data_IF_871395449035
#
_entry.id   IF_871395449035
#
_cell.length_a   1.000
_cell.length_b   1.000
_cell.length_c   1.000
_cell.angle_alpha   90.00
_cell.angle_beta   90.00
_cell.angle_gamma   90.00
#
_symmetry.space_group_name_H-M   'P 1'
#
loop_
_entity.id
_entity.type
_entity.pdbx_description
1 polymer ?
#
# COMPACT_ATOMS: atom_id res chain seq x y z
N UNK A 1 -2.84 7.51 49.13
CA UNK A 1 -2.92 6.10 48.58
C UNK A 1 -2.34 6.26 47.04
N UNK A 2 -1.20 5.99 47.25
CA UNK A 2 -0.12 5.81 46.18
C UNK A 2 -0.80 4.89 44.92
N UNK A 3 -0.25 5.24 43.67
CA UNK A 3 -0.39 5.20 42.64
C UNK A 3 0.56 3.89 42.25
N UNK A 4 -0.16 2.77 42.03
CA UNK A 4 0.49 1.32 41.27
C UNK A 4 -0.17 0.84 40.24
N UNK A 5 0.14 1.22 39.26
CA UNK A 5 -0.64 0.49 37.64
C UNK A 5 -0.32 1.31 36.70
N UNK A 6 1.18 0.65 36.05
CA UNK A 6 1.04 0.84 35.16
C UNK A 6 2.84 0.33 34.72
N UNK A 7 3.53 -0.31 35.35
CA UNK A 7 5.12 -0.27 34.61
C UNK A 7 5.16 -2.12 34.80
N UNK A 8 4.44 -3.09 35.12
CA UNK A 8 4.30 -4.31 34.97
C UNK A 8 3.69 -4.92 33.48
N UNK A 9 3.12 -3.83 32.57
CA UNK A 9 2.54 -4.37 31.53
C UNK A 9 3.84 -4.34 30.31
N UNK A 10 4.23 -3.39 30.04
CA UNK A 10 5.90 -2.73 29.30
C UNK A 10 6.52 -4.30 29.24
N UNK A 11 7.24 -4.64 30.44
CA UNK A 11 8.28 -5.62 30.37
C UNK A 11 7.73 -6.27 29.56
N UNK A 12 6.51 -7.05 30.01
CA UNK A 12 6.14 -8.08 29.68
C UNK A 12 5.90 -8.16 28.36
N UNK A 13 5.67 -6.98 27.64
CA UNK A 13 5.50 -7.11 25.65
C UNK A 13 6.81 -6.66 25.77
N UNK A 14 7.75 -6.10 25.73
CA UNK A 14 9.07 -6.05 25.82
C UNK A 14 9.46 -7.18 25.70
N UNK A 15 9.71 -8.16 26.90
CA UNK A 15 10.00 -9.54 26.39
C UNK A 15 10.12 -10.48 25.65
N UNK A 16 8.38 -10.66 25.49
CA UNK A 16 8.42 -11.52 24.79
C UNK A 16 8.12 -11.05 22.82
N UNK A 17 8.41 -9.51 22.70
CA UNK A 17 9.10 -8.98 21.59
C UNK A 17 9.96 -9.13 21.31
N UNK A 18 11.15 -9.43 21.97
CA UNK A 18 12.52 -10.05 22.19
C UNK A 18 12.84 -11.22 22.01
N UNK A 19 11.85 -11.87 22.24
CA UNK A 19 11.81 -13.78 22.72
C UNK A 19 11.38 -13.58 21.08
N UNK A 20 10.64 -13.23 20.46
CA UNK A 20 9.99 -13.37 18.97
C UNK A 20 11.08 -12.54 17.96
N UNK A 21 11.81 -11.81 18.20
CA UNK A 21 12.70 -11.46 17.32
C UNK A 21 14.44 -11.99 17.17
N UNK A 22 13.86 -13.17 18.30
CA UNK A 22 15.17 -14.26 18.35
C UNK A 22 14.85 -15.42 17.72
N UNK A 23 13.46 -15.42 17.70
CA UNK A 23 13.32 -17.07 17.08
C UNK A 23 13.30 -16.92 15.45
N UNK A 24 14.49 -18.63 15.37
CA UNK A 24 14.97 -19.06 14.21
C UNK A 24 14.03 -19.72 13.61
N UNK A 25 13.94 -19.28 11.97
CA UNK A 25 12.68 -20.14 11.51
C UNK A 25 12.13 -21.56 11.70
N UNK A 26 13.37 -22.11 12.13
CA UNK A 26 13.35 -24.10 12.74
C UNK A 26 12.58 -23.63 14.18
N UNK A 27 11.92 -22.86 15.04
CA UNK A 27 11.47 -23.10 16.05
C UNK A 27 9.63 -23.11 15.72
N UNK A 28 9.32 -21.93 14.83
CA UNK A 28 8.00 -22.13 14.43
C UNK A 28 7.46 -23.29 13.59
N UNK A 29 8.32 -24.12 12.88
CA UNK A 29 7.85 -25.72 12.93
C UNK A 29 7.12 -26.70 13.36
N UNK A 30 6.46 -25.74 14.75
CA UNK A 30 5.49 -26.82 15.48
C UNK A 30 4.24 -26.29 14.88
N UNK A 31 3.14 -27.23 14.37
CA UNK A 31 1.97 -27.28 13.66
C UNK A 31 0.81 -26.81 14.88
N UNK A 32 0.61 -25.28 13.98
CA UNK A 32 -0.11 -24.39 15.13
C UNK A 32 0.14 -24.22 16.37
N UNK A 33 0.60 -22.92 16.24
CA UNK A 33 0.69 -22.11 17.73
C UNK A 33 -0.38 -21.55 17.58
N UNK A 34 -1.50 -21.49 18.23
CA UNK A 34 -2.59 -20.79 18.41
C UNK A 34 -2.49 -19.43 18.96
N UNK A 35 -1.35 -19.54 19.99
CA UNK A 35 -1.22 -17.96 20.98
C UNK A 35 -0.81 -16.87 19.39
N UNK A 36 -0.39 -17.30 18.24
CA UNK A 36 -0.12 -16.31 17.31
C UNK A 36 -1.28 -15.64 16.63
N UNK A 37 -2.37 -16.34 16.88
CA UNK A 37 -3.76 -16.00 16.49
C UNK A 37 -4.38 -14.96 18.02
N UNK A 38 -4.00 -15.38 19.22
CA UNK A 38 -4.47 -14.74 20.63
C UNK A 38 -3.54 -13.81 20.82
N UNK A 39 -2.47 -12.80 19.66
CA UNK A 39 -1.87 -11.95 19.75
C UNK A 39 -2.70 -10.89 19.59
N UNK A 40 -2.25 -9.57 20.58
CA UNK A 40 -2.67 -8.08 20.85
C UNK A 40 -2.51 -7.69 19.29
N UNK A 41 -3.31 -6.94 19.12
CA UNK A 41 -3.65 -6.40 17.40
C UNK A 41 -1.32 -5.67 17.54
N UNK A 42 -1.44 -5.36 18.37
CA UNK A 42 -0.15 -4.37 18.32
C UNK A 42 1.10 -5.02 18.45
N UNK A 43 1.07 -6.30 19.29
CA UNK A 43 2.53 -7.37 19.18
C UNK A 43 2.20 -8.03 18.04
N UNK A 44 0.89 -8.55 17.71
CA UNK A 44 0.87 -9.22 16.48
C UNK A 44 1.17 -7.93 15.05
N UNK A 45 1.08 -6.69 15.24
CA UNK A 45 1.43 -5.56 13.95
C UNK A 45 3.14 -5.82 13.99
N UNK A 46 3.36 -5.94 14.70
CA UNK A 46 5.48 -6.22 15.12
C UNK A 46 6.12 -7.19 14.47
N UNK A 47 5.43 -8.31 14.86
CA UNK A 47 5.50 -9.87 14.59
C UNK A 47 5.67 -9.74 12.99
N UNK A 48 4.44 -9.78 12.53
CA UNK A 48 4.13 -8.92 11.08
C UNK A 48 4.87 -8.48 10.34
N UNK A 49 5.94 -7.08 11.05
CA UNK A 49 6.73 -6.46 10.44
C UNK A 49 7.90 -7.17 10.19
N UNK A 50 8.36 -7.73 11.20
CA UNK A 50 9.88 -8.37 11.32
C UNK A 50 9.43 -9.89 10.37
N UNK A 51 8.66 -10.53 10.09
CA UNK A 51 8.19 -11.40 9.49
C UNK A 51 8.56 -11.14 7.72
N UNK A 52 7.68 -9.97 7.40
CA UNK A 52 7.92 -9.36 6.29
C UNK A 52 9.26 -9.06 5.82
N UNK A 53 9.97 -8.16 6.83
CA UNK A 53 11.37 -8.19 6.26
C UNK A 53 12.66 -9.07 6.08
N UNK A 54 12.12 -10.38 7.23
CA UNK A 54 13.02 -11.56 6.81
C UNK A 54 12.73 -12.00 5.81
N UNK A 55 11.77 -12.37 5.34
CA UNK A 55 11.05 -13.09 4.12
C UNK A 55 11.77 -12.70 2.75
N UNK A 56 11.54 -10.50 2.61
CA UNK A 56 12.08 -9.86 2.06
C UNK A 56 13.59 -9.97 1.62
N UNK A 57 14.38 -10.16 2.89
CA UNK A 57 15.58 -10.71 2.59
C UNK A 57 16.19 -12.23 1.99
N UNK A 58 14.79 -13.08 2.28
CA UNK A 58 15.47 -14.66 2.01
C UNK A 58 14.73 -14.09 0.16
N UNK A 59 13.61 -13.24 0.16
CA UNK A 59 13.93 -13.50 -1.41
C UNK A 59 14.65 -12.50 -2.13
N UNK A 60 15.12 -11.81 -2.13
CA UNK A 60 16.19 -10.99 -2.08
C UNK A 60 17.96 -12.05 -2.52
N UNK A 61 18.00 -12.65 -1.66
CA UNK A 61 18.83 -13.57 -1.75
C UNK A 61 18.31 -15.02 -2.70
N UNK A 62 17.33 -14.91 -2.96
CA UNK A 62 17.26 -16.05 -3.50
C UNK A 62 17.02 -17.32 -3.12
N UNK A 63 16.73 -17.47 -1.65
CA UNK A 63 16.73 -18.61 -0.55
C UNK A 63 15.11 -18.56 -0.36
N UNK A 64 14.59 -19.51 -1.58
CA UNK A 64 13.39 -20.16 -1.93
C UNK A 64 12.52 -21.25 -0.20
N UNK A 65 13.52 -21.86 0.15
CA UNK A 65 12.73 -22.45 1.18
C UNK A 65 12.80 -21.67 2.56
N UNK A 66 13.36 -20.65 2.98
CA UNK A 66 13.52 -19.94 4.00
C UNK A 66 12.39 -18.96 3.70
N UNK A 67 12.36 -18.69 2.29
CA UNK A 67 10.98 -17.22 2.09
C UNK A 67 10.18 -17.45 1.71
N UNK A 68 9.45 -19.37 1.62
CA UNK A 68 8.41 -19.88 2.08
C UNK A 68 8.03 -20.06 2.96
N UNK A 69 8.82 -20.55 4.55
CA UNK A 69 8.64 -20.85 5.71
C UNK A 69 7.95 -19.60 5.75
N UNK A 70 8.89 -18.33 5.63
CA UNK A 70 8.17 -16.77 6.64
C UNK A 70 6.50 -16.55 5.37
N UNK A 71 6.60 -16.63 3.80
CA UNK A 71 5.31 -16.66 3.75
C UNK A 71 4.26 -17.48 4.48
N UNK A 72 4.64 -18.58 4.71
CA UNK A 72 3.28 -19.81 5.28
C UNK A 72 3.00 -18.77 6.90
N UNK A 73 4.10 -18.55 7.23
CA UNK A 73 3.97 -17.80 8.64
C UNK A 73 3.10 -16.30 8.69
N UNK A 74 3.29 -15.75 7.41
CA UNK A 74 2.48 -14.50 7.46
C UNK A 74 1.05 -15.04 6.57
N UNK A 75 0.86 -15.78 6.34
CA UNK A 75 -0.44 -16.16 5.50
C UNK A 75 -1.25 -16.79 6.62
N UNK A 76 -0.91 -17.07 8.18
CA UNK A 76 -1.43 -17.62 9.13
C UNK A 76 -1.94 -16.07 9.86
N UNK A 77 -1.59 -15.25 9.72
CA UNK A 77 -1.38 -13.72 10.57
C UNK A 77 -2.22 -12.54 10.17
N UNK A 78 -1.96 -12.74 8.97
CA UNK A 78 -2.41 -11.37 8.02
C UNK A 78 -3.65 -11.89 7.58
N UNK A 79 -4.65 -10.93 7.29
CA UNK A 79 -5.92 -11.02 6.51
C UNK A 79 -6.41 -9.43 5.98
N UNK A 80 -7.14 -9.51 4.63
CA UNK A 80 -7.41 -8.68 4.01
C UNK A 80 -8.92 -8.12 4.94
N UNK A 81 -9.46 -8.60 5.68
CA UNK A 81 -10.72 -7.86 6.25
C UNK A 81 -10.00 -7.79 7.97
N UNK A 82 -9.10 -8.13 8.50
CA UNK A 82 -8.43 -7.47 9.82
C UNK A 82 -7.78 -6.25 10.14
N UNK A 83 -7.75 -6.14 10.80
CA UNK A 83 -6.42 -4.81 11.47
C UNK A 83 -5.91 -4.12 10.46
N UNK A 84 -5.11 -3.02 10.07
CA UNK A 84 -4.61 -2.42 9.58
C UNK A 84 -3.23 -3.07 9.07
N UNK A 85 -2.43 -3.97 9.77
CA UNK A 85 -0.74 -4.05 9.55
C UNK A 85 -1.68 -5.68 8.97
N UNK A 86 -2.51 -6.68 9.73
CA UNK A 86 -3.10 -7.82 8.86
C UNK A 86 -3.23 -7.13 7.06
N UNK A 87 -3.54 -6.41 7.16
CA UNK A 87 -3.88 -6.04 5.60
C UNK A 87 -2.70 -5.97 5.01
N UNK A 88 -2.24 -4.60 5.42
CA UNK A 88 -0.62 -4.49 4.78
C UNK A 88 -0.20 -5.99 4.62
N UNK A 89 -0.12 -6.77 5.82
CA UNK A 89 1.42 -8.16 5.30
C UNK A 89 0.57 -8.59 4.43
N UNK A 90 -0.81 -9.25 4.34
CA UNK A 90 -1.95 -9.93 3.14
C UNK A 90 -1.03 -9.32 1.97
N UNK A 91 -1.08 -7.94 1.80
CA UNK A 91 -1.04 -7.58 0.14
C UNK A 91 0.63 -7.76 0.30
N UNK A 92 1.64 -7.97 0.48
CA UNK A 92 2.48 -7.68 1.03
C UNK A 92 3.35 -8.90 0.69
N UNK A 93 2.32 -10.36 1.68
CA UNK A 93 2.80 -11.10 1.17
C UNK A 93 2.53 -11.32 -0.30
N UNK A 94 1.46 -11.98 -0.85
CA UNK A 94 1.43 -11.54 -2.35
C UNK A 94 2.52 -11.16 -3.12
N UNK A 95 2.77 -9.92 -2.64
CA UNK A 95 3.76 -9.42 -3.71
C UNK A 95 4.98 -10.15 -3.48
N UNK A 96 5.52 -10.79 -2.52
CA UNK A 96 6.66 -10.78 -1.82
C UNK A 96 6.91 -12.24 -2.83
N UNK A 97 5.43 -13.13 -2.56
CA UNK A 97 5.26 -15.05 -3.96
C UNK A 97 5.69 -14.23 -4.87
N UNK A 98 4.62 -13.08 -5.08
CA UNK A 98 4.55 -12.65 -6.80
C UNK A 98 5.55 -12.60 -7.04
N UNK A 99 6.79 -11.78 -6.78
CA UNK A 99 8.70 -11.37 -6.73
C UNK A 99 9.32 -13.23 -6.87
N UNK A 100 8.91 -13.98 -5.86
CA UNK A 100 9.75 -15.53 -6.18
C UNK A 100 9.49 -15.94 -7.38
N UNK A 101 8.15 -15.82 -7.61
CA UNK A 101 7.63 -16.56 -8.94
C UNK A 101 8.45 -16.81 -10.30
N UNK A 102 8.52 -14.80 -10.33
CA UNK A 102 9.37 -14.10 -11.18
C UNK A 102 10.50 -15.02 -12.02
N UNK A 103 10.99 -15.91 -10.84
CA UNK A 103 12.09 -16.33 -11.27
C UNK A 103 12.01 -17.51 -11.94
N UNK A 104 10.53 -17.94 -12.23
CA UNK A 104 9.60 -19.04 -12.91
C UNK A 104 8.63 -18.44 -13.87
N UNK A 105 9.50 -17.83 -15.37
CA UNK A 105 8.60 -16.68 -15.59
C UNK A 105 7.02 -17.56 -16.37
N UNK A 106 7.04 -18.57 -16.76
CA UNK A 106 6.46 -19.56 -16.97
C UNK A 106 5.22 -19.57 -16.15
N UNK A 107 5.53 -20.29 -15.30
CA UNK A 107 4.59 -20.88 -13.85
C UNK A 107 4.17 -18.97 -13.81
N UNK A 108 5.03 -18.10 -13.15
CA UNK A 108 4.19 -16.45 -12.77
C UNK A 108 3.25 -16.27 -13.86
N UNK A 109 3.12 -16.11 -15.66
CA UNK A 109 2.48 -16.03 -16.47
C UNK A 109 1.12 -17.38 -16.77
N UNK A 110 1.02 -17.96 -15.80
CA UNK A 110 -0.17 -19.06 -15.73
C UNK A 110 -0.91 -18.95 -14.74
N UNK A 111 -0.17 -18.44 -13.70
CA UNK A 111 -0.83 -18.15 -12.02
C UNK A 111 -1.51 -16.42 -12.45
N UNK A 112 -0.83 -15.86 -13.51
CA UNK A 112 -1.12 -13.81 -13.51
C UNK A 112 -1.62 -14.18 -14.88
N UNK A 113 -2.71 -14.58 -15.35
CA UNK A 113 -3.61 -14.15 -16.83
C UNK A 113 -3.55 -12.49 -16.72
N UNK A 114 -3.77 -11.85 -17.84
CA UNK A 114 -3.77 -11.05 -17.90
C UNK A 114 -5.45 -10.53 -18.07
N UNK A 115 -6.07 -9.96 -17.36
CA UNK A 115 -7.57 -10.49 -17.23
C UNK A 115 -8.60 -8.87 -17.83
N UNK A 116 -8.98 -8.80 -18.51
CA UNK A 116 -9.20 -7.53 -19.42
C UNK A 116 -10.73 -6.83 -18.82
N UNK A 117 -10.94 -7.86 -17.69
CA UNK A 117 -12.17 -6.56 -16.26
C UNK A 117 -11.32 -5.86 -15.54
N UNK A 118 -9.83 -5.26 -15.61
CA UNK A 118 -8.74 -4.83 -14.95
C UNK A 118 -9.12 -3.39 -14.84
N UNK A 119 -9.42 -2.68 -16.20
CA UNK A 119 -9.91 -1.36 -16.50
C UNK A 119 -10.75 -0.67 -15.08
N UNK A 120 -12.41 -1.40 -15.33
CA UNK A 120 -13.36 -1.41 -14.99
C UNK A 120 -13.32 -1.03 -13.25
N UNK A 121 -12.32 -2.42 -12.46
CA UNK A 121 -12.42 -2.29 -11.31
C UNK A 121 -11.04 -1.42 -10.79
N UNK A 122 -10.07 -1.01 -11.79
CA UNK A 122 -9.41 -0.29 -10.91
C UNK A 122 -9.58 1.54 -11.14
N UNK A 123 -10.49 1.53 -12.24
CA UNK A 123 -11.29 3.07 -12.47
C UNK A 123 -12.00 3.40 -11.16
N UNK A 124 -13.12 2.08 -10.64
CA UNK A 124 -13.31 2.20 -9.85
C UNK A 124 -12.75 2.04 -8.51
N UNK A 125 -11.99 1.66 -8.08
CA UNK A 125 -10.66 2.15 -7.06
C UNK A 125 -10.16 2.93 -7.04
N UNK A 126 -9.74 3.84 -8.32
CA UNK A 126 -9.53 5.09 -8.04
C UNK A 126 -10.62 6.41 -7.94
N UNK A 127 -11.54 6.29 -8.14
CA UNK A 127 -12.70 6.79 -8.00
C UNK A 127 -12.97 6.75 -6.18
N UNK A 128 -13.30 5.50 -5.79
CA UNK A 128 -12.91 5.35 -4.52
C UNK A 128 -11.65 5.98 -3.60
N UNK A 129 -10.66 6.48 -3.92
CA UNK A 129 -9.55 7.25 -3.71
C UNK A 129 -9.79 8.52 -3.66
N UNK A 130 -10.29 9.01 -4.99
CA UNK A 130 -10.55 10.18 -4.94
C UNK A 130 -11.56 10.44 -4.27
N UNK A 131 -12.66 9.87 -3.51
CA UNK A 131 -13.79 10.14 -2.78
C UNK A 131 -13.61 10.61 -1.63
N UNK A 132 -12.50 9.01 -1.19
CA UNK A 132 -12.39 8.68 0.52
C UNK A 132 -11.21 10.03 1.30
N UNK A 133 -10.13 9.66 -0.05
CA UNK A 133 -8.99 10.33 0.67
C UNK A 133 -8.65 12.06 -0.37
N UNK A 134 -7.74 12.88 0.59
CA UNK A 134 -7.55 14.19 -0.09
C UNK A 134 -6.04 13.87 -0.89
N UNK A 135 -5.72 13.31 -0.96
CA UNK A 135 -4.27 13.59 -1.50
C UNK A 135 -4.13 13.92 -2.95
N UNK A 136 -5.43 13.11 -3.75
CA UNK A 136 -5.33 13.52 -5.39
C UNK A 136 -6.26 15.09 -5.89
N UNK A 137 -7.06 15.11 -4.57
CA UNK A 137 -7.74 16.41 -4.48
C UNK A 137 -6.81 17.61 -4.38
N UNK A 138 -5.94 17.33 -3.17
CA UNK A 138 -5.20 18.31 -2.90
C UNK A 138 -4.19 18.60 -4.24
N UNK A 139 -3.56 16.84 -4.94
CA UNK A 139 -2.26 17.61 -6.27
C UNK A 139 -3.28 18.36 -6.84
N UNK A 140 -4.09 17.67 -7.73
CA UNK A 140 -5.28 18.74 -8.65
C UNK A 140 -4.78 19.95 -7.78
N UNK A 141 -5.47 20.70 -7.31
CA UNK A 141 -6.16 22.02 -6.88
C UNK A 141 -4.27 22.72 -6.89
N UNK A 142 -3.53 21.90 -6.07
CA UNK A 142 -2.12 22.94 -5.84
C UNK A 142 -1.54 22.96 -7.73
N UNK A 143 -2.09 21.65 -8.63
CA UNK A 143 -1.61 22.03 -10.05
C UNK A 143 -2.16 22.83 -11.24
N UNK A 144 -3.67 22.78 -10.70
CA UNK A 144 -4.37 23.68 -11.35
C UNK A 144 -3.96 25.12 -10.83
N UNK A 145 -3.99 25.55 -9.76
CA UNK A 145 -3.32 26.49 -9.49
C UNK A 145 -2.05 27.32 -9.95
N UNK A 146 -1.16 26.42 -9.79
CA UNK A 146 0.49 26.75 -10.53
C UNK A 146 -0.07 27.22 -11.72
N UNK A 147 -0.52 26.18 -12.75
CA UNK A 147 -0.94 26.15 -13.71
C UNK A 147 -1.74 27.39 -14.43
N UNK A 148 -2.33 27.76 -13.57
CA UNK A 148 -3.26 29.24 -13.86
C UNK A 148 -2.28 30.35 -13.61
N UNK A 149 -1.73 30.24 -12.46
CA UNK A 149 -0.59 31.41 -12.48
C UNK A 149 0.47 31.07 -13.29
N UNK A 150 1.04 29.91 -14.05
CA UNK A 150 1.92 30.21 -15.30
C UNK A 150 1.14 30.79 -16.27
N UNK A 151 0.14 30.48 -16.70
CA UNK A 151 -0.57 30.99 -17.72
C UNK A 151 -1.13 32.37 -17.85
N UNK A 152 -0.70 33.53 -16.83
CA UNK A 152 -1.17 34.83 -16.93
C UNK A 152 -0.68 35.59 -17.74
N UNK A 153 -1.49 36.54 -18.46
CA UNK A 153 -1.33 37.23 -19.23
C UNK A 153 -0.98 36.13 -20.45
N UNK A 154 -1.11 34.72 -21.08
CA UNK A 154 -0.77 33.45 -22.04
C UNK A 154 -2.02 33.99 -22.88
N UNK A 155 -2.53 34.09 -24.06
CA UNK A 155 -3.33 33.61 -25.06
C UNK A 155 -3.93 32.50 -25.81
N UNK A 156 -2.58 31.72 -25.70
CA UNK A 156 -3.07 30.36 -26.26
C UNK A 156 -2.16 29.82 -25.54
N UNK A 157 -2.56 28.68 -24.77
CA UNK A 157 -2.13 27.39 -23.80
C UNK A 157 -2.11 26.05 -24.03
N UNK A 158 -1.51 25.37 -23.81
CA UNK A 158 -1.17 23.96 -24.24
C UNK A 158 -1.03 23.31 -23.07
N UNK A 159 -1.61 22.25 -22.58
CA UNK A 159 -1.74 21.71 -21.10
C UNK A 159 -1.48 20.44 -21.56
N UNK A 160 -0.15 19.35 -21.42
CA UNK A 160 -0.22 17.90 -21.16
C UNK A 160 -0.29 17.01 -20.29
N UNK A 161 -1.30 16.43 -20.10
CA UNK A 161 -1.77 15.84 -19.20
C UNK A 161 -0.89 14.09 -19.32
N UNK A 162 -0.14 13.88 -18.28
CA UNK A 162 0.06 12.33 -18.41
C UNK A 162 -0.48 11.52 -17.84
N UNK A 163 -1.49 11.74 -16.62
CA UNK A 163 -2.41 11.16 -16.14
C UNK A 163 -3.71 10.55 -16.93
N UNK A 164 -3.70 9.47 -17.48
CA UNK A 164 -4.65 8.87 -18.51
C UNK A 164 -5.61 8.36 -17.70
N UNK A 165 -6.49 8.46 -16.27
CA UNK A 165 -7.29 8.07 -15.79
C UNK A 165 -8.51 8.62 -15.29
N UNK A 166 -9.23 10.07 -14.86
CA UNK A 166 -10.27 10.76 -14.46
C UNK A 166 -10.21 11.89 -15.34
N UNK A 167 -11.07 11.95 -16.40
CA UNK A 167 -11.18 14.02 -16.74
C UNK A 167 -11.96 14.77 -15.61
N UNK A 168 -12.45 14.33 -14.25
CA UNK A 168 -13.63 15.28 -13.35
C UNK A 168 -12.64 16.32 -13.52
N UNK A 169 -11.22 15.74 -12.78
CA UNK A 169 -9.88 17.06 -12.24
C UNK A 169 -10.06 18.01 -13.22
N UNK A 170 -9.99 17.78 -14.84
CA UNK A 170 -10.37 19.08 -15.83
C UNK A 170 -11.43 19.99 -15.77
N UNK A 171 -12.54 18.99 -15.09
CA UNK A 171 -13.70 20.22 -15.28
C UNK A 171 -13.58 21.82 -14.11
N UNK A 172 -13.08 21.32 -12.61
CA UNK A 172 -12.65 22.30 -12.04
C UNK A 172 -11.38 23.18 -12.39
N UNK A 173 -10.49 22.49 -13.35
CA UNK A 173 -9.73 23.65 -13.92
C UNK A 173 -10.29 24.69 -14.99
N UNK A 174 -11.28 23.87 -15.94
CA UNK A 174 -11.57 24.94 -16.97
C UNK A 174 -12.91 25.70 -16.50
N UNK A 175 -13.53 25.52 -15.34
CA UNK A 175 -13.98 26.32 -14.44
C UNK A 175 -12.83 27.78 -14.28
N UNK A 176 -11.86 27.10 -13.75
CA UNK A 176 -10.94 28.52 -13.12
C UNK A 176 -10.39 28.86 -14.65
N UNK A 177 -9.85 28.47 -15.79
CA UNK A 177 -9.77 29.01 -16.62
C UNK A 177 -10.47 30.02 -17.42
N UNK A 178 -12.03 29.78 -17.32
CA UNK A 178 -12.80 30.50 -17.93
C UNK A 178 -13.65 31.86 -17.19
N UNK A 179 -12.87 31.70 -15.69
CA UNK A 179 -12.98 32.65 -14.73
C UNK A 179 -12.11 33.58 -14.93
N UNK A 180 -11.29 33.57 -15.48
CA UNK A 180 -10.03 34.60 -15.42
C UNK A 180 -10.27 35.98 -15.85
N UNK A 181 -9.68 36.87 -15.50
CA UNK A 181 -9.86 37.97 -15.28
C UNK A 181 -9.92 38.81 -16.88
N UNK A 182 -8.74 38.17 -17.41
CA UNK A 182 -8.19 38.43 -18.93
C UNK A 182 -9.13 37.53 -20.20
N UNK A 183 -10.30 36.91 -19.37
CA UNK A 183 -10.93 35.69 -20.37
C UNK A 183 -10.35 34.91 -21.05
N UNK A 184 -10.80 33.51 -21.27
CA UNK A 184 -10.43 32.24 -21.33
C UNK A 184 -9.32 32.18 -22.44
N UNK A 185 -8.19 32.10 -22.39
CA UNK A 185 -7.54 31.56 -23.63
C UNK A 185 -7.77 30.61 -24.48
N UNK A 186 -7.01 30.45 -25.78
CA UNK A 186 -7.21 29.42 -26.67
C UNK A 186 -6.38 28.17 -26.12
N UNK A 187 -7.48 27.01 -25.36
CA UNK A 187 -6.77 26.28 -24.36
C UNK A 187 -6.93 24.94 -25.49
N UNK A 188 -5.49 24.09 -25.15
CA UNK A 188 -5.47 22.89 -26.04
C UNK A 188 -5.34 21.82 -24.64
N UNK A 189 -5.61 20.64 -24.09
CA UNK A 189 -5.41 19.64 -23.64
C UNK A 189 -4.49 18.56 -24.22
N UNK A 190 -3.64 17.58 -23.69
CA UNK A 190 -3.23 16.33 -24.40
C UNK A 190 -2.67 15.61 -23.62
#
# INVERSE_FOLDING_TARGET
MTGTANELSSSATSSRLLSFMSMSPTTVNCPYAPFLRDLKSDDRGLFLIHLLLNCATHVAAGNLPQANTFLEHISLLSSTNGDAMQRIASYFTEALAGRLLRSWPGLYRALNPILPDSISTLNHGRRLFLDLLPFLRLSYLISNQAILEAMEGERVVHVIDLGGSDPSHLLAFLHAVSDRPEGPPHLRIT
#
